data_IF_639000980428
#
_entry.id   IF_639000980428
#
_cell.length_a   1.000
_cell.length_b   1.000
_cell.length_c   1.000
_cell.angle_alpha   90.00
_cell.angle_beta   90.00
_cell.angle_gamma   90.00
#
_symmetry.space_group_name_H-M   'P 1'
#
loop_
_entity.id
_entity.type
_entity.pdbx_description
1 polymer ?
#
# COMPACT_ATOMS: atom_id res chain seq x y z
N UNK A 1 -1.09 18.38 1.20
CA UNK A 1 -2.31 17.56 1.60
C UNK A 1 -1.30 16.19 1.63
N UNK A 2 -1.66 14.91 2.50
CA UNK A 2 -0.76 13.86 2.73
C UNK A 2 -0.10 13.15 1.53
N UNK A 3 -0.84 13.36 0.42
CA UNK A 3 -0.32 12.97 -0.80
C UNK A 3 1.02 13.52 -1.52
N UNK A 4 0.88 14.67 -1.60
CA UNK A 4 1.88 15.57 -1.53
C UNK A 4 3.18 15.48 -1.25
N UNK A 5 3.38 15.45 0.57
CA UNK A 5 4.27 15.11 1.53
C UNK A 5 4.82 14.10 1.38
N UNK A 6 3.96 12.84 0.96
CA UNK A 6 4.57 11.40 0.53
C UNK A 6 5.26 11.26 -0.20
N UNK A 7 4.99 11.80 -1.87
CA UNK A 7 5.82 11.86 -2.93
C UNK A 7 6.79 12.74 -2.47
N UNK A 8 7.02 13.82 -1.91
CA UNK A 8 8.49 14.16 -1.65
C UNK A 8 9.09 13.80 -0.31
N UNK A 9 9.02 13.29 0.34
CA UNK A 9 9.47 11.93 0.71
C UNK A 9 10.38 11.18 -0.02
N UNK A 10 9.59 10.06 -0.59
CA UNK A 10 10.11 9.35 -1.66
C UNK A 10 11.16 9.70 -2.57
N UNK A 11 10.62 10.72 -3.33
CA UNK A 11 11.38 11.45 -4.48
C UNK A 11 13.06 11.38 -3.20
N UNK A 12 12.93 12.34 -1.98
CA UNK A 12 14.14 12.32 -1.18
C UNK A 12 15.10 11.15 -0.70
N UNK A 13 14.22 9.82 -1.29
CA UNK A 13 15.09 8.40 -0.75
C UNK A 13 14.43 8.05 1.01
N UNK A 14 13.41 8.70 1.04
CA UNK A 14 12.73 8.66 2.80
C UNK A 14 12.03 7.05 2.26
N UNK A 15 11.82 6.49 2.99
CA UNK A 15 10.84 5.38 3.53
C UNK A 15 9.20 5.88 4.35
N UNK A 16 8.45 5.70 3.43
CA UNK A 16 7.09 5.94 3.89
C UNK A 16 6.11 5.24 4.10
N UNK A 17 5.33 5.94 5.39
CA UNK A 17 4.16 5.19 5.77
C UNK A 17 3.16 5.62 5.53
N UNK A 18 1.81 4.73 5.40
CA UNK A 18 0.68 5.45 5.63
C UNK A 18 -0.13 4.19 6.67
N UNK A 19 -1.12 4.51 7.33
CA UNK A 19 -1.77 4.38 8.39
C UNK A 19 -3.03 3.48 7.57
N UNK A 20 -3.26 2.14 8.38
CA UNK A 20 -4.16 1.16 7.28
C UNK A 20 -5.69 1.29 7.76
N UNK A 21 -6.64 0.94 7.47
CA UNK A 21 -8.00 1.88 7.23
C UNK A 21 -8.42 1.15 8.78
N UNK A 22 -8.59 -0.53 9.19
CA UNK A 22 -8.81 -0.60 10.27
C UNK A 22 -8.59 0.41 11.35
N UNK A 23 -7.25 0.51 11.76
CA UNK A 23 -6.89 1.56 12.94
C UNK A 23 -7.12 3.15 12.81
N UNK A 24 -7.80 3.56 11.19
CA UNK A 24 -7.77 4.62 10.87
C UNK A 24 -9.55 5.20 11.45
N UNK A 25 -9.79 6.29 12.22
CA UNK A 25 -10.65 6.93 12.60
C UNK A 25 -11.47 7.54 11.28
N UNK A 26 -10.74 8.20 10.15
CA UNK A 26 -10.84 8.92 8.89
C UNK A 26 -9.54 8.39 8.20
N UNK A 27 -10.72 7.63 7.37
CA UNK A 27 -9.42 6.83 6.33
C UNK A 27 -9.87 7.94 5.08
N UNK A 28 -9.25 8.93 5.00
CA UNK A 28 -9.06 10.14 3.98
C UNK A 28 -7.99 9.84 3.71
N UNK A 29 -7.12 11.04 4.20
CA UNK A 29 -5.51 11.03 4.36
C UNK A 29 -4.72 9.88 3.83
N UNK A 30 -4.70 8.84 4.87
CA UNK A 30 -4.44 7.67 4.57
C UNK A 30 -4.57 7.26 2.94
N UNK A 31 -5.70 6.85 2.94
CA UNK A 31 -6.20 6.85 1.46
C UNK A 31 -5.59 7.29 0.34
N UNK A 32 -5.69 8.69 0.13
CA UNK A 32 -4.92 9.92 -0.54
C UNK A 32 -3.37 9.06 -0.64
N UNK A 33 -2.94 9.13 0.19
CA UNK A 33 -1.68 8.58 0.56
C UNK A 33 -1.44 7.53 -0.56
N UNK A 34 -1.83 6.42 0.23
CA UNK A 34 -1.64 4.97 -0.77
C UNK A 34 -2.06 5.22 -2.22
N UNK A 35 -2.99 6.01 -2.72
CA UNK A 35 -3.66 6.15 -4.26
C UNK A 35 -2.29 6.35 -4.49
N UNK A 36 -1.24 7.23 -4.41
CA UNK A 36 -0.37 7.91 -4.74
C UNK A 36 0.62 6.80 -5.35
N UNK A 37 0.89 5.17 -5.12
CA UNK A 37 1.72 4.66 -5.12
C UNK A 37 3.07 4.93 -4.76
N UNK A 38 2.91 6.00 -3.82
CA UNK A 38 4.22 6.32 -3.05
C UNK A 38 4.39 5.96 -1.82
N UNK A 39 3.67 5.02 -1.23
CA UNK A 39 3.67 4.56 -0.11
C UNK A 39 4.15 3.15 -0.10
N UNK A 40 5.29 2.99 1.01
CA UNK A 40 6.33 1.76 0.99
C UNK A 40 5.41 0.93 2.17
N UNK A 41 5.05 1.27 3.32
CA UNK A 41 4.61 0.73 4.32
C UNK A 41 2.60 0.76 4.39
N UNK A 42 1.97 0.06 4.65
CA UNK A 42 0.84 0.27 5.57
C UNK A 42 0.44 -0.48 7.03
N UNK A 43 0.19 0.12 7.67
CA UNK A 43 0.71 -0.46 9.28
C UNK A 43 -0.24 0.50 10.10
N UNK A 44 -0.87 -0.46 10.94
CA UNK A 44 -2.19 -0.10 12.15
C UNK A 44 -1.44 1.04 12.88
N UNK A 45 -1.92 2.06 13.60
CA UNK A 45 -1.25 3.10 14.30
C UNK A 45 -0.75 2.60 15.46
N UNK A 46 -1.29 1.65 16.04
CA UNK A 46 0.14 0.81 17.11
C UNK A 46 1.09 0.40 16.98
N UNK A 47 1.48 -0.21 15.42
CA UNK A 47 3.11 -0.36 14.68
C UNK A 47 3.53 0.28 14.39
N UNK A 48 2.76 1.68 13.98
CA UNK A 48 4.12 2.68 13.63
C UNK A 48 4.86 3.09 14.32
N UNK A 49 4.89 3.74 15.83
CA UNK A 49 6.05 4.09 16.70
C UNK A 49 7.14 3.55 16.10
N UNK A 50 7.12 2.06 16.82
CA UNK A 50 7.84 1.02 16.77
C UNK A 50 8.39 0.98 15.44
N UNK A 51 7.67 1.07 14.38
CA UNK A 51 8.94 0.96 13.12
C UNK A 51 9.46 2.48 13.14
N UNK A 52 8.72 3.73 13.27
CA UNK A 52 9.78 4.69 13.10
C UNK A 52 10.80 4.29 14.01
N UNK A 53 11.00 4.03 15.26
CA UNK A 53 12.20 4.21 15.85
C UNK A 53 13.31 3.24 15.39
N UNK A 54 12.80 1.66 14.66
CA UNK A 54 13.70 0.99 14.14
C UNK A 54 14.22 1.86 12.71
N UNK A 55 13.34 2.28 12.11
CA UNK A 55 14.08 2.60 10.85
C UNK A 55 14.86 4.18 11.14
N UNK A 56 14.87 4.81 12.63
CA UNK A 56 15.90 5.98 12.70
C UNK A 56 17.22 5.72 13.30
N UNK A 57 16.71 4.23 14.16
CA UNK A 57 17.91 3.67 15.07
C UNK A 57 18.87 2.60 14.50
N UNK A 58 18.26 1.82 13.42
CA UNK A 58 19.20 1.17 12.46
C UNK A 58 19.58 1.55 10.99
N UNK A 59 20.49 1.94 10.64
CA UNK A 59 20.70 2.47 9.54
C UNK A 59 20.69 1.46 8.13
N UNK A 60 20.27 0.11 8.53
CA UNK A 60 19.71 -0.95 7.54
C UNK A 60 18.57 -1.71 7.90
N UNK A 61 17.42 -0.61 8.47
CA UNK A 61 16.36 -1.08 8.94
C UNK A 61 15.40 -1.24 7.68
N UNK A 62 15.92 -0.31 6.76
CA UNK A 62 14.85 -0.14 5.46
C UNK A 62 15.96 -0.39 4.14
N UNK A 63 15.67 -0.92 3.14
CA UNK A 63 16.55 -0.69 2.04
C UNK A 63 16.40 -1.02 0.30
N UNK A 64 16.78 -0.52 -0.03
CA UNK A 64 16.34 -0.96 -1.86
C UNK A 64 15.88 -2.19 -2.36
N UNK A 65 16.68 -3.02 -1.28
CA UNK A 65 16.23 -4.46 -1.96
C UNK A 65 14.29 -5.04 -1.11
N UNK A 66 14.58 -4.28 0.06
CA UNK A 66 13.01 -3.98 0.56
C UNK A 66 11.45 -3.42 0.00
N UNK A 67 12.42 -2.15 -0.81
CA UNK A 67 11.54 -1.67 -1.41
C UNK A 67 11.23 -1.94 -2.87
N UNK A 68 12.18 -3.21 -3.40
CA UNK A 68 11.55 -3.73 -4.90
C UNK A 68 11.02 -4.57 -4.68
N UNK A 69 10.93 -5.50 -3.38
CA UNK A 69 10.35 -6.65 -3.26
C UNK A 69 8.69 -6.12 -2.60
N UNK A 70 8.78 -4.94 -2.19
CA UNK A 70 7.12 -4.31 -1.88
C UNK A 70 6.59 -3.95 -3.45
N UNK A 71 7.34 -3.44 -4.49
CA UNK A 71 6.55 -2.99 -5.30
C UNK A 71 6.27 -4.24 -6.30
N UNK A 72 6.69 -5.49 -6.37
CA UNK A 72 6.53 -6.62 -6.87
C UNK A 72 5.57 -7.20 -6.21
N UNK A 73 5.41 -7.21 -5.07
CA UNK A 73 4.54 -8.14 -4.28
C UNK A 73 2.66 -7.10 -4.53
N UNK A 74 2.83 -5.99 -4.61
CA UNK A 74 1.71 -5.07 -4.86
C UNK A 74 1.35 -5.53 -6.50
N UNK A 75 2.35 -5.47 -7.27
CA UNK A 75 1.71 -5.74 -8.64
C UNK A 75 1.13 -7.22 -9.06
N UNK A 76 1.82 -8.34 -8.45
CA UNK A 76 1.14 -9.67 -7.97
C UNK A 76 -0.50 -9.71 -7.73
N UNK A 77 -0.39 -8.72 -6.65
CA UNK A 77 -2.01 -8.78 -6.32
C UNK A 77 -2.94 -8.22 -6.94
N UNK A 78 -2.53 -7.62 -7.97
CA UNK A 78 -3.30 -6.44 -8.70
C UNK A 78 -3.64 -7.58 -10.35
N UNK A 79 -2.99 -8.64 -10.02
CA UNK A 79 -3.19 -9.70 -11.49
C UNK A 79 -4.04 -10.68 -11.37
N UNK A 80 -5.07 -10.56 -10.29
CA UNK A 80 -5.67 -11.87 -9.59
C UNK A 80 -7.45 -11.46 -9.90
N UNK A 81 -7.45 -9.49 -9.97
CA UNK A 81 -9.29 -9.33 -10.23
C UNK A 81 -9.54 -9.14 -11.63
N UNK A 82 -8.68 -9.66 -12.25
CA UNK A 82 -9.32 -9.56 -13.46
C UNK A 82 -9.44 -10.83 -14.74
N UNK A 83 -9.61 -11.91 -13.48
CA UNK A 83 -9.49 -13.40 -14.59
C UNK A 83 -11.29 -13.94 -14.00
N UNK A 84 -12.14 -13.05 -13.43
CA UNK A 84 -13.52 -13.75 -12.85
C UNK A 84 -14.95 -13.36 -13.38
N UNK A 85 -15.01 -12.26 -14.60
CA UNK A 85 -15.65 -11.92 -15.51
C UNK A 85 -15.75 -12.42 -16.80
N UNK A 86 -15.04 -13.69 -16.83
CA UNK A 86 -15.09 -14.78 -18.14
C UNK A 86 -16.11 -16.31 -18.42
N UNK A 87 -17.11 -16.18 -18.42
CA UNK A 87 -17.61 -17.33 -19.00
C UNK A 87 -19.22 -17.33 -18.48
N UNK A 88 -20.16 -17.80 -18.68
CA UNK A 88 -21.16 -18.09 -18.65
C UNK A 88 -22.61 -18.51 -17.82
N UNK A 89 -23.65 -17.77 -18.69
CA UNK A 89 -25.27 -17.98 -18.14
C UNK A 89 -25.87 -18.81 -19.59
N UNK A 90 -25.91 -20.08 -19.60
CA UNK A 90 -26.75 -20.82 -20.95
C UNK A 90 -27.91 -20.64 -20.83
N UNK A 91 -29.12 -19.74 -21.19
CA UNK A 91 -30.55 -19.67 -20.80
C UNK A 91 -30.74 -20.68 -21.65
N UNK A 92 -31.21 -21.90 -21.07
CA UNK A 92 -32.12 -23.06 -21.24
C UNK A 92 -33.81 -22.60 -21.38
N UNK A 93 -34.46 -22.95 -22.14
CA UNK A 93 -35.34 -22.37 -22.87
C UNK A 93 -36.44 -22.45 -21.96
N UNK A 94 -37.82 -21.45 -21.79
CA UNK A 94 -38.91 -21.67 -21.66
C UNK A 94 -39.86 -22.04 -22.37
N UNK A 95 -40.55 -22.80 -23.12
CA UNK A 95 -41.76 -22.94 -23.56
C UNK A 95 -42.22 -22.61 -24.69
#
# INVERSE_FOLDING_TARGET
DGAEGIKAIREAGGVTIAQDRGSSIVFGMPRAAIETHCVDLVLPAEAIPDKLVHLVTDPFAWTEHDRAENENAAQDSGKRAEDETGNGIPQEGLS
#
